data_IF_204209336329
#
_entry.id   IF_204209336329
#
_cell.length_a   1.000
_cell.length_b   1.000
_cell.length_c   1.000
_cell.angle_alpha   90.00
_cell.angle_beta   90.00
_cell.angle_gamma   90.00
#
_symmetry.space_group_name_H-M   'P 1'
#
loop_
_entity.id
_entity.type
_entity.pdbx_description
1 polymer ?
#
# COMPACT_ATOMS: atom_id res chain seq x y z
N UNK A 1 0.05 -19.54 13.37
CA UNK A 1 0.12 -19.80 12.18
C UNK A 1 0.32 -21.34 12.04
N UNK A 2 -0.18 -22.07 11.57
CA UNK A 2 -0.26 -23.76 11.40
C UNK A 2 1.02 -24.45 10.71
N UNK A 3 1.61 -24.97 11.06
CA UNK A 3 2.78 -25.82 10.88
C UNK A 3 2.12 -27.20 10.29
N UNK A 4 3.16 -27.53 9.19
CA UNK A 4 2.56 -28.53 7.92
C UNK A 4 3.60 -29.72 7.84
N UNK A 5 3.78 -30.61 9.04
CA UNK A 5 4.75 -31.60 8.59
C UNK A 5 5.68 -31.79 6.90
N UNK A 6 4.02 -32.17 6.59
CA UNK A 6 5.17 -32.58 4.80
C UNK A 6 6.09 -31.57 3.83
N UNK A 7 5.61 -30.88 4.62
CA UNK A 7 6.43 -29.45 3.71
C UNK A 7 8.12 -29.70 4.21
N UNK A 8 7.75 -30.03 5.43
CA UNK A 8 9.89 -30.60 6.18
C UNK A 8 9.99 -31.82 5.74
N UNK A 9 9.05 -32.97 5.44
CA UNK A 9 9.61 -34.18 5.12
C UNK A 9 9.39 -34.19 3.49
N UNK A 10 9.04 -33.39 2.92
CA UNK A 10 9.65 -32.27 1.15
C UNK A 10 10.85 -32.34 1.17
N UNK A 11 11.21 -31.07 2.59
CA UNK A 11 12.26 -30.51 2.22
C UNK A 11 13.32 -30.92 2.51
N UNK A 12 13.31 -32.38 3.57
CA UNK A 12 14.75 -33.76 4.03
C UNK A 12 14.84 -34.85 3.17
N UNK A 13 14.03 -34.46 1.82
CA UNK A 13 13.97 -35.66 1.16
C UNK A 13 15.25 -35.43 0.08
N UNK A 14 16.04 -36.61 0.43
CA UNK A 14 17.47 -36.78 -0.25
C UNK A 14 18.75 -35.66 0.35
N UNK A 15 18.41 -36.40 1.68
CA UNK A 15 19.44 -35.38 2.96
C UNK A 15 19.94 -36.96 3.04
N UNK A 16 21.73 -36.71 2.63
CA UNK A 16 22.25 -37.85 2.94
C UNK A 16 23.46 -37.13 4.32
N UNK A 17 23.86 -35.88 4.77
CA UNK A 17 25.12 -35.20 4.94
C UNK A 17 24.50 -34.33 5.78
N UNK A 18 25.01 -33.78 6.87
CA UNK A 18 24.86 -33.06 7.60
C UNK A 18 25.13 -31.15 7.94
N UNK A 19 26.44 -31.61 6.27
CA UNK A 19 26.51 -30.10 5.23
C UNK A 19 25.90 -29.78 4.33
N UNK A 20 24.70 -30.51 4.01
CA UNK A 20 23.84 -30.30 3.07
C UNK A 20 22.52 -29.31 4.09
N UNK A 21 22.35 -29.53 5.18
CA UNK A 21 21.49 -28.80 6.21
C UNK A 21 22.12 -27.60 6.33
N UNK A 22 23.46 -27.40 7.02
CA UNK A 22 24.15 -26.39 8.12
C UNK A 22 25.20 -25.82 7.22
N UNK A 23 25.50 -26.49 6.02
CA UNK A 23 26.76 -26.24 5.47
C UNK A 23 26.84 -24.89 4.65
N UNK A 24 27.95 -24.31 3.72
CA UNK A 24 28.06 -23.29 3.14
C UNK A 24 26.58 -23.29 2.18
N UNK A 25 26.23 -24.22 1.63
CA UNK A 25 25.31 -24.25 0.51
C UNK A 25 24.14 -24.80 1.15
N UNK A 26 23.98 -25.33 2.43
CA UNK A 26 22.90 -25.95 3.01
C UNK A 26 21.54 -25.29 2.84
N UNK A 27 20.37 -25.86 2.94
CA UNK A 27 19.33 -25.80 2.40
C UNK A 27 18.71 -24.84 3.26
N UNK A 28 18.91 -24.78 4.89
CA UNK A 28 18.25 -23.75 5.76
C UNK A 28 19.12 -22.56 5.49
N UNK A 29 20.38 -22.28 4.85
CA UNK A 29 20.89 -21.31 4.44
C UNK A 29 19.85 -20.42 3.15
N UNK A 30 19.51 -21.62 2.52
CA UNK A 30 18.69 -21.14 0.64
C UNK A 30 17.43 -20.97 1.42
N UNK A 31 16.53 -21.14 2.32
CA UNK A 31 15.87 -20.90 3.07
C UNK A 31 15.27 -19.76 3.86
N UNK A 32 16.30 -19.68 4.30
CA UNK A 32 16.50 -18.19 5.07
C UNK A 32 16.68 -16.68 3.80
N UNK A 33 17.62 -17.04 2.95
CA UNK A 33 18.05 -16.12 2.27
C UNK A 33 16.36 -15.67 1.27
N UNK A 34 15.92 -16.68 0.59
CA UNK A 34 14.31 -16.90 -0.09
C UNK A 34 13.79 -15.93 0.87
N UNK A 35 13.18 -16.25 2.37
CA UNK A 35 12.01 -15.67 3.21
C UNK A 35 12.64 -14.01 3.27
N UNK A 36 14.35 -13.89 3.23
CA UNK A 36 14.44 -12.52 3.41
C UNK A 36 14.07 -11.80 2.30
N UNK A 37 14.58 -12.54 1.23
CA UNK A 37 14.21 -11.68 -0.13
C UNK A 37 12.72 -11.75 -0.34
N UNK A 38 11.62 -12.67 -0.35
CA UNK A 38 10.36 -12.02 0.04
C UNK A 38 9.83 -11.51 0.90
N UNK A 39 10.61 -11.51 1.99
CA UNK A 39 9.83 -10.14 3.24
C UNK A 39 10.52 -8.46 2.44
N UNK A 40 11.29 -8.75 1.88
CA UNK A 40 11.81 -7.23 1.27
C UNK A 40 10.95 -7.04 0.31
N UNK A 41 10.75 -8.04 -0.98
CA UNK A 41 9.86 -7.91 -2.01
C UNK A 41 8.14 -7.76 -1.55
N UNK A 42 7.71 -7.98 -0.47
CA UNK A 42 5.92 -7.55 0.03
C UNK A 42 6.48 -6.49 0.18
N UNK A 43 7.63 -5.85 1.63
CA UNK A 43 7.49 -4.83 1.35
C UNK A 43 7.62 -3.81 0.52
N UNK A 44 8.27 -3.82 -0.63
CA UNK A 44 8.60 -2.92 -1.73
C UNK A 44 6.92 -3.18 -2.37
N UNK A 45 6.02 -4.01 -2.74
CA UNK A 45 5.04 -3.92 -3.11
C UNK A 45 3.99 -3.24 -2.25
N UNK A 46 3.89 -3.47 -0.95
CA UNK A 46 3.04 -2.96 -0.37
C UNK A 46 3.12 -1.26 -0.36
N UNK A 47 4.52 -0.89 0.14
CA UNK A 47 5.08 0.72 -0.48
C UNK A 47 4.55 1.23 -1.57
N UNK A 48 4.54 0.54 -2.84
CA UNK A 48 4.30 1.27 -3.99
C UNK A 48 2.81 0.50 -4.33
N UNK A 49 2.07 0.10 -3.89
CA UNK A 49 0.74 0.02 -3.56
C UNK A 49 -0.17 1.34 -2.48
N UNK A 50 0.48 1.39 -1.83
CA UNK A 50 -0.09 2.75 -1.06
C UNK A 50 0.29 3.85 -1.75
N UNK A 51 1.72 4.10 -2.20
CA UNK A 51 1.75 5.24 -3.30
C UNK A 51 0.99 5.18 -4.21
N UNK A 52 0.45 4.76 -4.78
CA UNK A 52 -0.65 4.21 -5.82
C UNK A 52 -1.92 4.72 -5.32
N UNK A 53 -2.35 4.38 -3.94
CA UNK A 53 -3.85 4.41 -3.62
C UNK A 53 -3.95 5.66 -3.02
N UNK A 54 -2.77 6.34 -2.48
CA UNK A 54 -2.71 7.92 -2.26
C UNK A 54 -2.76 8.90 -3.41
N UNK A 55 -2.18 8.66 -4.78
CA UNK A 55 -1.80 9.30 -6.03
C UNK A 55 -3.41 9.14 -6.51
N UNK A 56 -4.31 7.96 -6.34
CA UNK A 56 -5.39 7.97 -7.10
C UNK A 56 -6.30 8.81 -5.81
N UNK A 57 -6.34 9.05 -4.67
CA UNK A 57 -7.38 9.35 -3.72
C UNK A 57 -6.83 11.74 -4.11
N UNK A 58 -5.94 11.65 -4.82
CA UNK A 58 -5.78 13.20 -4.77
C UNK A 58 -5.82 13.39 -6.40
N UNK A 59 -6.26 12.25 -7.32
CA UNK A 59 -7.36 12.97 -8.70
C UNK A 59 -8.47 12.80 -8.79
N UNK A 60 -9.13 11.73 -8.04
CA UNK A 60 -10.74 11.95 -7.40
C UNK A 60 -10.95 13.22 -7.05
N UNK A 61 -10.17 13.85 -6.15
CA UNK A 61 -10.63 14.84 -5.00
C UNK A 61 -10.69 16.26 -6.15
N UNK A 62 -9.72 16.12 -7.05
CA UNK A 62 -9.31 17.37 -8.20
C UNK A 62 -10.67 17.41 -9.09
N UNK A 63 -11.63 16.02 -9.31
CA UNK A 63 -12.37 16.40 -10.36
C UNK A 63 -13.69 16.69 -10.03
N UNK A 64 -14.00 17.07 -8.25
CA UNK A 64 -15.24 17.73 -7.65
C UNK A 64 -15.66 19.46 -7.77
N UNK A 65 -14.56 19.73 -7.63
CA UNK A 65 -14.40 21.44 -7.75
C UNK A 65 -14.76 21.93 -9.72
N UNK A 66 -15.92 21.32 -10.05
CA UNK A 66 -16.43 22.69 -10.75
C UNK A 66 -17.72 23.19 -10.30
N UNK A 67 -17.33 24.88 -10.84
CA UNK A 67 -17.82 25.65 -10.17
C UNK A 67 -19.34 25.89 -10.46
N UNK A 68 -20.17 25.74 -9.90
CA UNK A 68 -21.86 25.96 -10.12
C UNK A 68 -21.64 27.57 -10.02
N UNK A 69 -22.06 27.92 -12.06
CA UNK A 69 -22.08 29.15 -12.41
C UNK A 69 -23.33 29.38 -12.16
N UNK A 70 -24.14 30.08 -11.12
CA UNK A 70 -25.48 30.05 -10.82
C UNK A 70 -25.44 31.50 -10.96
N UNK A 71 -26.50 32.19 -11.95
CA UNK A 71 -26.36 33.20 -12.11
C UNK A 71 -27.47 33.59 -11.49
N UNK A 72 -27.68 34.15 -10.17
CA UNK A 72 -28.31 34.60 -9.11
C UNK A 72 -28.13 36.45 -9.48
N UNK A 73 -28.89 37.02 -11.02
CA UNK A 73 -29.37 38.18 -11.50
C UNK A 73 -29.89 38.78 -9.59
N UNK A 74 -29.92 39.34 -8.43
CA UNK A 74 -29.90 40.28 -7.71
C UNK A 74 -29.57 41.46 -7.93
N UNK A 75 -30.80 42.03 -8.73
CA UNK A 75 -30.75 43.99 -9.10
C UNK A 75 -30.17 44.30 -7.40
N UNK A 76 -29.50 45.23 -7.35
CA UNK A 76 -28.82 46.56 -6.61
C UNK A 76 -30.08 46.71 -6.43
N UNK A 77 -30.31 46.87 -5.30
CA UNK A 77 -31.24 48.32 -4.47
C UNK A 77 -30.06 48.97 -3.11
N UNK A 78 -29.20 49.60 -3.99
CA UNK A 78 -28.58 50.10 -3.13
C UNK A 78 -29.61 51.32 -2.39
N UNK A 79 -30.13 51.58 -1.29
CA UNK A 79 -30.27 52.81 -0.60
C UNK A 79 -30.00 52.99 0.93
N UNK A 80 -29.21 52.73 1.83
CA UNK A 80 -28.76 53.95 2.73
C UNK A 80 -29.65 55.25 3.34
N UNK A 81 -30.31 55.23 4.48
CA UNK A 81 -30.18 56.28 5.06
C UNK A 81 -30.92 56.26 6.61
N UNK A 82 -30.21 57.24 7.50
CA UNK A 82 -30.66 56.77 8.79
C UNK A 82 -31.31 58.15 9.25
N UNK A 83 -32.50 58.77 10.23
CA UNK A 83 -33.01 59.52 10.83
C UNK A 83 -33.51 59.19 11.68
N UNK A 84 -32.91 59.62 13.24
CA UNK A 84 -33.27 59.69 14.18
C UNK A 84 -35.39 59.91 14.22
N UNK A 85 -35.87 59.54 15.73
CA UNK A 85 -36.64 59.89 16.68
C UNK A 85 -36.24 59.74 18.17
#
# INVERSE_FOLDING_TARGET
MTFRPELLDELLQGYDHPEDLLGEGGILKQLSKALVERCLQAQTDTHLAEQRALKFNQSTAQRAKSPQRSQEKTIIRVSCTPKHF
#
